data_IF_085628896337
#
_entry.id   IF_085628896337
#
_cell.length_a   1.000
_cell.length_b   1.000
_cell.length_c   1.000
_cell.angle_alpha   90.00
_cell.angle_beta   90.00
_cell.angle_gamma   90.00
#
_symmetry.space_group_name_H-M   'P 1'
#
loop_
_entity.id
_entity.type
_entity.pdbx_description
1 polymer ?
#
# COMPACT_ATOMS: atom_id res chain seq x y z
N UNK A 1 -8.17 26.17 -8.31
CA UNK A 1 -6.83 26.28 -8.11
C UNK A 1 -6.59 26.95 -6.88
N UNK A 2 -4.64 26.60 -6.68
CA UNK A 2 -4.32 26.08 -5.48
C UNK A 2 -3.80 27.59 -5.15
N UNK A 3 -4.32 28.82 -4.45
CA UNK A 3 -3.25 29.74 -4.56
C UNK A 3 -2.50 29.87 -3.17
N UNK A 4 -1.40 31.00 -3.25
CA UNK A 4 -0.33 30.94 -2.64
C UNK A 4 -0.73 31.57 -1.05
N UNK A 5 -1.78 32.28 -0.71
CA UNK A 5 -2.80 32.43 0.66
C UNK A 5 -3.37 31.24 1.07
N UNK A 6 -3.84 30.20 0.54
CA UNK A 6 -4.25 28.97 0.78
C UNK A 6 -3.14 28.29 1.24
N UNK A 7 -2.04 28.30 0.42
CA UNK A 7 -1.04 27.07 1.05
C UNK A 7 -0.28 27.94 2.17
N UNK A 8 -0.31 29.46 2.73
CA UNK A 8 0.18 29.74 3.46
C UNK A 8 -0.48 29.77 4.79
N UNK A 9 -2.34 29.81 4.94
CA UNK A 9 -3.08 29.53 6.29
C UNK A 9 -2.75 27.80 6.33
N UNK A 10 -2.72 27.11 5.52
CA UNK A 10 -2.79 25.88 5.76
C UNK A 10 -1.07 25.48 6.38
N UNK A 11 0.08 25.89 5.73
CA UNK A 11 1.29 25.80 6.68
C UNK A 11 1.63 26.45 7.60
N UNK A 12 0.70 27.59 7.80
CA UNK A 12 0.91 28.02 8.92
C UNK A 12 0.44 26.73 10.05
N UNK A 13 -0.33 25.91 10.05
CA UNK A 13 -0.69 25.15 10.87
C UNK A 13 0.13 23.82 11.06
N UNK A 14 0.79 23.53 10.10
CA UNK A 14 2.04 22.01 10.00
C UNK A 14 2.70 22.34 10.91
N UNK A 15 3.07 21.02 11.01
CA UNK A 15 4.33 21.15 12.04
C UNK A 15 5.38 21.13 11.35
N UNK A 16 7.05 21.55 11.97
CA UNK A 16 8.29 21.59 11.34
C UNK A 16 8.54 20.33 10.49
N UNK A 17 7.74 19.34 10.96
CA UNK A 17 8.69 17.80 10.56
C UNK A 17 7.60 17.92 8.95
N UNK A 18 6.43 18.37 9.06
CA UNK A 18 5.51 18.19 7.47
C UNK A 18 6.21 19.65 6.66
N UNK A 19 6.59 20.08 6.92
CA UNK A 19 7.48 21.82 6.57
C UNK A 19 8.27 21.25 5.69
N UNK A 20 9.62 20.79 6.32
CA UNK A 20 10.78 20.33 6.10
C UNK A 20 10.38 19.00 4.86
N UNK A 21 9.64 18.13 5.26
CA UNK A 21 8.98 17.36 4.31
C UNK A 21 8.89 17.36 2.91
N UNK A 22 7.77 18.39 3.18
CA UNK A 22 7.76 19.04 1.39
C UNK A 22 8.63 19.94 0.72
N UNK A 23 9.85 20.65 1.62
CA UNK A 23 10.62 21.54 1.76
C UNK A 23 11.69 21.06 0.53
N UNK A 24 11.96 19.81 0.78
CA UNK A 24 12.74 19.03 0.61
C UNK A 24 12.48 17.82 -0.86
N UNK A 25 10.79 17.63 -0.72
CA UNK A 25 10.60 16.52 -2.08
C UNK A 25 10.03 17.48 -3.02
N UNK A 26 11.32 17.66 -4.17
CA UNK A 26 11.02 18.72 -5.00
C UNK A 26 10.21 18.01 -6.53
N UNK A 27 9.74 16.84 -5.99
CA UNK A 27 8.97 16.13 -6.98
C UNK A 27 7.60 15.55 -6.65
N UNK A 28 7.14 15.36 -5.50
CA UNK A 28 5.31 14.93 -5.09
C UNK A 28 5.27 16.34 -5.06
N UNK A 29 5.77 17.67 -4.53
CA UNK A 29 5.13 18.63 -4.35
C UNK A 29 5.36 20.20 -5.67
N UNK A 30 4.33 20.75 -5.97
CA UNK A 30 4.27 21.45 -6.74
C UNK A 30 5.58 22.66 -6.42
N UNK A 31 6.06 23.56 -6.92
CA UNK A 31 7.04 24.48 -6.63
C UNK A 31 6.91 25.53 -6.33
N UNK A 32 5.42 26.01 -6.46
CA UNK A 32 4.72 27.06 -5.23
C UNK A 32 4.65 26.45 -3.73
N UNK A 33 4.17 25.17 -3.76
CA UNK A 33 4.51 24.65 -2.74
C UNK A 33 5.58 24.60 -1.96
N UNK A 34 6.66 24.14 -2.05
CA UNK A 34 7.93 23.84 -2.20
C UNK A 34 8.45 25.63 -1.84
N UNK A 35 8.21 26.50 -2.52
CA UNK A 35 8.26 27.84 -2.24
C UNK A 35 7.79 28.19 -0.81
N UNK A 36 6.62 27.97 -0.33
CA UNK A 36 5.75 28.72 0.37
C UNK A 36 6.10 27.73 1.85
N UNK A 37 6.89 26.12 1.90
CA UNK A 37 7.17 25.72 2.81
C UNK A 37 8.16 26.38 2.86
N UNK A 38 9.48 26.49 2.67
CA UNK A 38 10.71 27.33 2.65
C UNK A 38 10.10 28.91 3.21
N UNK A 39 9.41 29.57 2.45
CA UNK A 39 9.23 31.14 3.44
C UNK A 39 8.73 30.63 4.97
N UNK A 40 8.01 29.66 5.37
CA UNK A 40 6.95 29.67 6.13
C UNK A 40 8.36 28.91 7.46
N UNK A 41 9.02 27.68 6.82
CA UNK A 41 10.37 27.18 7.44
C UNK A 41 11.52 28.48 7.78
N UNK A 42 11.52 29.36 7.14
CA UNK A 42 12.35 30.84 7.73
C UNK A 42 12.01 31.64 8.31
N UNK A 43 10.57 32.26 8.11
CA UNK A 43 9.98 32.58 9.25
C UNK A 43 9.63 31.96 10.90
N UNK A 44 9.80 30.66 10.69
CA UNK A 44 10.05 30.26 12.38
C UNK A 44 10.77 30.16 12.85
N UNK A 45 12.28 30.86 11.88
CA UNK A 45 13.59 30.22 12.53
C UNK A 45 14.20 28.80 12.70
N UNK A 46 13.93 28.06 12.08
CA UNK A 46 14.63 26.65 12.14
C UNK A 46 15.75 26.40 12.00
N UNK A 47 16.13 26.32 13.48
CA UNK A 47 17.97 26.42 13.86
C UNK A 47 18.12 24.92 12.91
N UNK A 48 19.68 25.23 12.51
CA UNK A 48 20.40 23.98 11.65
C UNK A 48 20.10 23.02 12.58
N UNK A 49 20.25 22.70 13.94
CA UNK A 49 20.27 22.07 14.59
C UNK A 49 18.78 20.70 14.70
N UNK A 50 17.91 22.09 14.57
CA UNK A 50 16.28 20.83 14.19
C UNK A 50 16.48 20.32 12.97
N UNK A 51 17.02 21.00 11.82
CA UNK A 51 17.16 20.29 10.77
C UNK A 51 18.34 19.06 10.98
N UNK A 52 18.90 18.99 11.67
CA UNK A 52 19.81 17.80 11.79
C UNK A 52 19.30 16.73 12.36
N UNK A 53 18.55 16.96 13.80
CA UNK A 53 17.59 16.57 14.44
C UNK A 53 16.85 15.51 13.31
N UNK A 54 16.40 16.14 12.42
CA UNK A 54 15.26 15.81 11.67
C UNK A 54 15.63 14.37 10.58
N UNK A 55 17.04 14.44 9.92
CA UNK A 55 17.72 14.39 9.42
C UNK A 55 17.79 12.24 9.59
N UNK A 56 18.08 11.79 10.85
CA UNK A 56 18.53 10.76 11.32
C UNK A 56 16.90 10.35 11.80
N UNK A 57 15.63 11.18 12.19
CA UNK A 57 14.63 10.48 12.61
C UNK A 57 13.90 9.73 11.02
N UNK A 58 14.77 10.92 9.74
CA UNK A 58 13.79 10.28 8.51
C UNK A 58 14.15 9.53 8.18
N UNK A 59 15.77 8.88 8.37
CA UNK A 59 16.61 7.92 7.90
C UNK A 59 15.84 6.52 8.94
N UNK A 60 15.72 6.80 9.60
CA UNK A 60 15.17 5.50 10.44
C UNK A 60 13.64 5.01 9.64
N UNK A 61 12.74 6.27 9.72
CA UNK A 61 11.73 5.83 9.01
C UNK A 61 11.58 5.25 7.88
N UNK A 62 12.60 5.93 6.87
CA UNK A 62 13.02 5.04 5.65
C UNK A 62 13.62 3.70 5.48
N UNK A 63 14.26 3.40 7.05
CA UNK A 63 15.03 2.04 7.26
C UNK A 63 13.96 0.92 7.46
N UNK A 64 12.65 1.64 8.45
CA UNK A 64 11.54 0.60 8.86
C UNK A 64 10.66 0.73 7.35
N UNK A 65 10.64 1.59 6.91
CA UNK A 65 9.59 1.05 5.96
C UNK A 65 10.27 0.49 4.73
N UNK A 66 11.35 0.08 4.49
CA UNK A 66 11.77 -0.32 3.51
C UNK A 66 12.07 -1.81 3.67
N UNK A 67 12.28 -1.75 5.17
CA UNK A 67 12.32 -3.58 6.27
C UNK A 67 10.68 -3.96 6.13
N UNK A 68 9.54 -3.44 6.10
CA UNK A 68 8.44 -3.23 6.01
C UNK A 68 7.70 -3.74 4.54
N UNK A 69 8.32 -3.09 3.63
CA UNK A 69 7.50 -3.66 1.87
C UNK A 69 8.02 -4.44 1.30
N UNK A 70 8.77 -6.03 2.19
CA UNK A 70 8.83 -7.09 1.87
C UNK A 70 8.29 -8.02 2.83
N UNK A 71 7.64 -7.52 3.58
CA UNK A 71 6.79 -8.33 4.65
C UNK A 71 5.41 -9.11 4.26
N UNK A 72 5.56 -10.42 3.51
CA UNK A 72 4.16 -10.98 3.29
C UNK A 72 3.33 -10.84 3.98
N UNK A 73 1.98 -11.19 3.45
CA UNK A 73 0.54 -11.25 4.10
C UNK A 73 0.47 -12.67 4.56
N UNK A 74 -0.20 -12.60 6.18
CA UNK A 74 0.34 -13.73 6.78
C UNK A 74 -1.28 -14.81 5.93
N UNK A 75 -1.02 -16.18 6.22
CA UNK A 75 -1.55 -17.21 5.53
C UNK A 75 -3.36 -16.61 6.18
N UNK A 76 -3.75 -16.82 7.19
CA UNK A 76 -5.16 -16.35 7.60
C UNK A 76 -5.69 -14.94 6.75
N UNK A 77 -4.89 -14.44 6.41
CA UNK A 77 -4.88 -12.99 6.11
C UNK A 77 -5.52 -13.22 4.41
N UNK A 78 -4.86 -13.97 4.00
CA UNK A 78 -4.74 -14.68 2.57
C UNK A 78 -6.31 -14.98 2.21
N UNK A 79 -6.57 -16.14 3.50
CA UNK A 79 -8.01 -16.68 3.39
C UNK A 79 -8.75 -15.67 3.09
N UNK A 80 -8.88 -14.94 4.46
CA UNK A 80 -10.10 -13.94 4.61
C UNK A 80 -10.03 -12.76 3.51
N UNK A 81 -9.30 -12.48 2.57
CA UNK A 81 -9.10 -11.81 1.07
C UNK A 81 -9.93 -13.04 0.29
N UNK A 82 -9.29 -14.17 0.13
CA UNK A 82 -10.17 -14.50 -1.18
C UNK A 82 -11.59 -14.89 -0.78
N UNK A 83 -11.51 -15.73 0.45
CA UNK A 83 -13.04 -16.16 0.50
C UNK A 83 -14.42 -14.86 1.32
N UNK A 84 -13.69 -14.16 1.80
CA UNK A 84 -14.71 -12.89 2.28
C UNK A 84 -14.33 -11.47 1.90
N UNK A 85 -13.25 -10.81 1.65
CA UNK A 85 -13.25 -9.42 1.34
C UNK A 85 -13.09 -8.95 -0.17
N UNK A 86 -13.36 -9.83 -0.82
CA UNK A 86 -13.53 -9.41 -1.98
C UNK A 86 -14.91 -8.77 -2.28
N UNK A 87 -15.84 -9.21 -1.47
CA UNK A 87 -17.11 -8.61 -1.54
C UNK A 87 -16.99 -7.48 -1.16
N UNK A 88 -17.79 -5.79 -1.71
CA UNK A 88 -17.27 -4.46 -1.74
C UNK A 88 -17.59 -4.50 -0.05
N UNK A 89 -18.87 -4.59 0.15
CA UNK A 89 -19.32 -4.19 1.48
C UNK A 89 -18.93 -4.65 2.76
N UNK A 90 -18.39 -5.78 2.90
CA UNK A 90 -17.21 -6.14 3.88
C UNK A 90 -16.25 -5.47 4.20
N UNK A 91 -15.47 -5.40 2.73
CA UNK A 91 -14.16 -4.57 2.73
C UNK A 91 -14.50 -2.90 3.04
N UNK A 92 -15.66 -2.19 3.20
CA UNK A 92 -16.09 -0.98 3.79
C UNK A 92 -15.46 -1.16 5.42
N UNK A 93 -16.00 -1.92 6.18
CA UNK A 93 -16.04 -2.10 7.65
C UNK A 93 -14.17 -2.77 7.15
N UNK A 94 -13.54 -3.70 6.75
CA UNK A 94 -12.31 -4.13 6.96
C UNK A 94 -11.72 -3.84 6.40
N UNK A 95 -10.82 -2.60 5.75
CA UNK A 95 -9.82 -2.00 5.16
C UNK A 95 -8.58 -1.77 5.87
N UNK A 96 -7.84 -2.14 5.93
CA UNK A 96 -6.24 -1.92 6.77
C UNK A 96 -5.38 -1.15 5.79
N UNK A 97 -5.07 0.02 6.22
CA UNK A 97 -4.67 0.89 5.12
C UNK A 97 -2.62 0.24 5.17
N UNK A 98 -2.25 -0.72 4.33
CA UNK A 98 -1.16 -0.88 4.53
C UNK A 98 0.01 -0.28 3.77
N UNK A 99 -0.36 0.87 2.79
CA UNK A 99 0.46 1.51 2.50
C UNK A 99 1.08 2.66 3.02
N UNK A 100 -0.28 3.07 3.89
CA UNK A 100 0.56 3.76 5.32
C UNK A 100 1.39 3.64 6.04
N UNK A 101 1.60 2.36 6.41
CA UNK A 101 2.47 1.50 7.42
C UNK A 101 3.72 1.11 6.16
N UNK A 102 3.77 1.33 5.55
CA UNK A 102 5.03 0.88 4.26
C UNK A 102 4.79 -0.50 3.62
N UNK A 103 3.58 -1.23 3.95
CA UNK A 103 3.41 -2.60 3.33
C UNK A 103 3.27 -3.08 1.97
N UNK A 104 3.72 -2.58 1.10
CA UNK A 104 4.05 -2.55 -0.31
C UNK A 104 3.36 -4.29 -0.56
N UNK A 105 4.05 -5.06 -0.15
CA UNK A 105 4.37 -6.34 -0.34
C UNK A 105 2.59 -7.14 -0.04
N UNK A 106 2.17 -6.59 1.18
CA UNK A 106 0.84 -7.07 2.02
C UNK A 106 -0.18 -6.22 0.83
N UNK A 107 -0.01 -5.00 0.65
CA UNK A 107 -1.30 -4.43 -0.04
C UNK A 107 -1.40 -5.33 -1.81
N UNK A 108 -0.29 -5.90 -2.45
CA UNK A 108 -0.15 -5.93 -3.51
C UNK A 108 -0.79 -7.14 -3.36
N UNK A 109 -0.31 -8.02 -2.51
CA UNK A 109 -0.69 -9.92 -2.52
C UNK A 109 -2.13 -9.51 -1.65
N UNK A 110 -2.49 -8.40 -0.70
CA UNK A 110 -4.45 -8.84 -0.71
C UNK A 110 -4.99 -8.41 -1.70
N UNK A 111 -4.62 -7.61 -2.78
CA UNK A 111 -5.46 -7.12 -4.27
C UNK A 111 -5.25 -8.00 -4.77
N UNK A 112 -4.24 -9.13 -5.25
CA UNK A 112 -3.98 -10.43 -5.69
C UNK A 112 -5.29 -11.77 -5.36
N UNK A 113 -5.13 -11.85 -3.78
CA UNK A 113 -6.28 -12.88 -3.50
C UNK A 113 -7.84 -12.14 -3.35
N UNK A 114 -8.16 -11.02 -3.37
CA UNK A 114 -9.06 -10.39 -3.72
C UNK A 114 -9.61 -10.29 -4.76
N UNK A 115 -8.12 -10.20 -6.32
CA UNK A 115 -9.50 -10.46 -7.26
C UNK A 115 -9.50 -12.02 -7.84
N UNK A 116 -8.73 -12.94 -6.87
CA UNK A 116 -8.89 -14.19 -7.33
C UNK A 116 -10.00 -14.33 -6.69
N UNK A 117 -10.51 -14.08 -5.69
CA UNK A 117 -11.51 -14.79 -4.78
C UNK A 117 -13.11 -14.05 -5.21
N UNK A 118 -13.16 -12.89 -6.50
CA UNK A 118 -14.42 -12.78 -6.79
C UNK A 118 -14.13 -13.65 -8.30
N UNK A 119 -12.95 -13.72 -8.95
CA UNK A 119 -13.11 -14.58 -9.86
C UNK A 119 -13.78 -16.24 -9.77
N UNK A 120 -12.81 -16.46 -9.12
CA UNK A 120 -13.06 -17.91 -8.21
C UNK A 120 -14.35 -18.61 -7.74
N UNK A 121 -15.25 -17.67 -7.34
CA UNK A 121 -16.70 -17.89 -6.95
C UNK A 121 -17.55 -17.76 -8.22
N UNK A 122 -17.19 -17.30 -9.18
CA UNK A 122 -17.84 -16.51 -10.31
C UNK A 122 -17.61 -17.98 -11.35
N UNK A 123 -16.17 -18.55 -11.04
CA UNK A 123 -15.71 -19.74 -12.06
C UNK A 123 -16.21 -21.08 -11.21
N UNK A 124 -16.45 -21.18 -9.79
CA UNK A 124 -16.90 -22.17 -9.17
C UNK A 124 -18.70 -22.36 -9.35
N UNK A 125 -19.17 -21.57 -9.55
CA UNK A 125 -20.34 -21.23 -9.50
C UNK A 125 -20.95 -21.83 -10.93
N UNK A 126 -20.32 -21.59 -12.30
CA UNK A 126 -20.14 -22.10 -13.53
C UNK A 126 -20.08 -23.80 -13.32
N UNK A 127 -19.26 -24.21 -13.19
CA UNK A 127 -18.30 -25.66 -12.28
C UNK A 127 -19.43 -26.42 -12.15
N UNK A 128 -20.10 -25.98 -11.05
CA UNK A 128 -20.72 -26.40 -10.14
C UNK A 128 -21.87 -26.90 -10.82
N UNK A 129 -22.50 -26.15 -11.79
CA UNK A 129 -24.15 -25.88 -12.46
C UNK A 129 -23.55 -26.69 -13.62
N UNK A 130 -22.62 -27.23 -14.18
CA UNK A 130 -22.35 -27.75 -15.31
C UNK A 130 -22.14 -29.14 -14.93
N UNK A 131 -21.36 -29.59 -13.94
CA UNK A 131 -20.59 -30.82 -13.48
C UNK A 131 -21.13 -31.60 -12.77
N UNK A 132 -22.03 -30.38 -11.25
CA UNK A 132 -22.17 -30.98 -9.79
C UNK A 132 -23.62 -31.41 -9.69
N UNK A 133 -24.61 -30.88 -10.72
CA UNK A 133 -26.32 -30.52 -10.07
C UNK A 133 -26.18 -29.99 -9.00
N UNK A 134 -25.64 -29.17 -8.82
CA UNK A 134 -25.57 -27.94 -8.22
C UNK A 134 -25.64 -28.34 -6.31
N UNK A 135 -24.71 -29.56 -6.24
CA UNK A 135 -24.00 -30.03 -5.03
C UNK A 135 -23.51 -29.17 -3.88
N UNK A 136 -23.71 -28.86 -2.55
CA UNK A 136 -23.37 -27.62 -1.59
C UNK A 136 -21.94 -28.09 -1.77
N UNK A 137 -21.90 -29.40 -1.06
CA UNK A 137 -20.54 -30.17 -0.93
C UNK A 137 -19.46 -29.99 -2.95
N UNK A 138 -19.92 -29.83 -3.44
CA UNK A 138 -19.16 -29.87 -4.83
C UNK A 138 -18.63 -28.67 -4.62
N UNK A 139 -19.51 -28.01 -4.75
CA UNK A 139 -19.49 -26.19 -5.08
C UNK A 139 -18.26 -25.54 -3.49
N UNK A 140 -18.15 -26.35 -2.57
CA UNK A 140 -17.15 -25.92 -1.67
C UNK A 140 -15.88 -26.66 -1.77
N UNK A 141 -15.83 -27.81 -2.70
CA UNK A 141 -14.29 -28.43 -3.33
C UNK A 141 -14.10 -27.29 -3.95
N UNK A 142 -14.65 -27.33 -4.81
CA UNK A 142 -14.23 -26.56 -6.49
C UNK A 142 -13.57 -25.39 -5.52
N UNK A 143 -14.60 -24.72 -4.79
CA UNK A 143 -13.43 -23.21 -4.27
C UNK A 143 -12.13 -23.29 -3.63
N UNK A 144 -12.53 -24.83 -2.60
CA UNK A 144 -10.88 -25.19 -1.99
C UNK A 144 -9.73 -25.29 -3.10
N UNK A 145 -10.11 -25.58 -3.84
CA UNK A 145 -9.41 -26.34 -4.77
C UNK A 145 -9.02 -25.32 -5.52
N UNK A 146 -9.74 -24.12 -5.87
CA UNK A 146 -9.24 -23.02 -6.67
C UNK A 146 -8.64 -21.97 -5.59
N UNK A 147 -8.48 -21.43 -4.73
CA UNK A 147 -7.59 -20.84 -3.34
C UNK A 147 -6.17 -21.82 -3.75
N UNK A 148 -6.18 -23.08 -3.47
CA UNK A 148 -4.77 -23.72 -3.46
C UNK A 148 -4.48 -23.59 -4.77
N UNK A 149 -5.09 -23.62 -5.94
CA UNK A 149 -3.80 -23.27 -6.96
C UNK A 149 -3.79 -21.89 -6.65
N UNK A 150 -4.36 -20.92 -6.49
CA UNK A 150 -4.16 -19.43 -6.43
C UNK A 150 -2.88 -19.69 -5.41
N UNK A 151 -3.35 -20.19 -4.04
CA UNK A 151 -1.82 -19.70 -3.55
C UNK A 151 -0.44 -20.37 -3.95
N UNK A 152 -0.76 -21.72 -4.25
CA UNK A 152 0.64 -22.20 -4.52
C UNK A 152 0.96 -21.09 -6.04
N UNK A 153 0.11 -20.60 -7.37
CA UNK A 153 0.37 -19.78 -8.06
C UNK A 153 1.19 -18.69 -7.14
N UNK A 154 0.86 -17.84 -6.66
CA UNK A 154 1.13 -16.72 -5.48
C UNK A 154 2.97 -17.05 -5.01
N UNK A 155 2.90 -18.18 -3.97
CA UNK A 155 4.27 -18.56 -3.55
C UNK A 155 5.23 -19.20 -4.72
N UNK A 156 4.88 -19.50 -5.71
CA UNK A 156 5.74 -19.94 -6.35
C UNK A 156 6.28 -18.06 -7.30
N UNK A 157 5.13 -18.04 -7.93
CA UNK A 157 5.17 -16.98 -9.40
C UNK A 157 5.31 -15.27 -8.76
N UNK A 158 3.91 -15.03 -8.59
CA UNK A 158 3.14 -13.73 -8.38
C UNK A 158 4.36 -13.19 -6.88
N UNK A 159 4.15 -14.00 -5.74
CA UNK A 159 4.87 -13.15 -4.84
C UNK A 159 6.54 -13.15 -5.26
N UNK A 160 7.57 -13.87 -5.83
CA UNK A 160 8.58 -13.76 -6.86
C UNK A 160 9.05 -12.40 -7.79
N UNK A 161 7.85 -12.39 -8.29
CA UNK A 161 7.49 -11.18 -9.54
C UNK A 161 7.12 -9.89 -8.46
N UNK A 162 6.22 -9.53 -7.68
CA UNK A 162 6.48 -8.33 -7.23
C UNK A 162 7.76 -8.55 -5.79
N UNK A 163 7.94 -8.92 -5.34
CA UNK A 163 9.08 -8.67 -4.45
C UNK A 163 10.60 -8.17 -5.53
N UNK A 164 10.37 -8.78 -6.59
CA UNK A 164 11.59 -7.95 -7.61
C UNK A 164 11.03 -6.87 -8.18
N UNK A 165 10.22 -6.66 -8.00
CA UNK A 165 9.38 -5.04 -8.72
C UNK A 165 9.67 -4.57 -7.63
N UNK A 166 9.52 -4.64 -6.65
CA UNK A 166 9.92 -3.59 -4.96
C UNK A 166 11.34 -3.53 -5.03
N UNK A 167 11.94 -4.35 -5.17
CA UNK A 167 13.69 -4.58 -5.31
C UNK A 167 13.86 -3.68 -5.71
N UNK A 168 13.57 -3.41 -7.23
CA UNK A 168 14.01 -2.93 -8.26
C UNK A 168 13.63 -1.32 -7.74
N UNK A 169 12.67 -0.79 -7.41
CA UNK A 169 12.26 0.33 -6.93
C UNK A 169 12.94 0.84 -5.80
N UNK A 170 13.65 0.28 -4.98
CA UNK A 170 14.44 0.05 -3.98
C UNK A 170 15.99 0.94 -4.27
N UNK A 171 16.27 0.02 -5.06
CA UNK A 171 17.96 -0.22 -6.42
C UNK A 171 17.99 0.86 -6.90
N UNK A 172 16.71 1.82 -7.09
CA UNK A 172 16.64 3.17 -8.12
C UNK A 172 16.95 4.04 -6.98
N UNK A 173 16.16 3.89 -5.91
CA UNK A 173 16.63 5.05 -4.61
C UNK A 173 15.52 5.91 -4.63
N UNK A 174 14.63 5.56 -5.60
CA UNK A 174 12.85 5.86 -5.62
C UNK A 174 11.88 4.84 -4.43
N UNK A 175 11.70 6.04 -3.60
CA UNK A 175 10.51 5.72 -2.82
C UNK A 175 9.28 4.90 -2.86
N UNK A 176 8.48 3.59 -2.74
CA UNK A 176 7.95 2.55 -3.14
C UNK A 176 6.38 3.31 -3.46
N UNK A 177 6.35 4.47 -2.70
CA UNK A 177 4.66 4.32 -2.63
C UNK A 177 4.32 5.79 -3.49
N UNK A 178 5.29 5.98 -4.36
CA UNK A 178 5.21 7.31 -5.51
C UNK A 178 3.85 6.84 -6.38
N UNK A 179 3.21 5.80 -6.25
CA UNK A 179 2.37 5.12 -7.39
C UNK A 179 0.80 5.36 -6.99
#
# INVERSE_FOLDING_TARGET
MVTKESLNEQYVKMSTADLLEIAKDKTGYTELANTVALEELKRRKVTTEEIDNYKPLMRRISVLTMENCLIDLEFPKKLLYFYILWFPIIRGFYSPNFMQNGYILKQDQSNYYRILGAISIVATIIIANYICYNSIIAFLVIWIVLFLFSYLFDIYYNRQRQMRKIQKVIDSGEIPWGF
#
